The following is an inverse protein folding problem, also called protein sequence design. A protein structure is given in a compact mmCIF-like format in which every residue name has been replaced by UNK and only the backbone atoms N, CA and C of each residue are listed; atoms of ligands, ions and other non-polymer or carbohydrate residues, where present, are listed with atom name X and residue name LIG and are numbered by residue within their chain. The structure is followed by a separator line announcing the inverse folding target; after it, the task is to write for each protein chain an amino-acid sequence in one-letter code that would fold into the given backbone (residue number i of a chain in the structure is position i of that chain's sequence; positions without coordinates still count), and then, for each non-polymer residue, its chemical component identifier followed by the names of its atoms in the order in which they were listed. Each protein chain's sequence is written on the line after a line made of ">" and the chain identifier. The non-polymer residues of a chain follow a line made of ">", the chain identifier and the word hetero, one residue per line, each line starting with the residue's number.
data_IF_557125401188
#
_entry.id   IF_557125401188
#
_cell.length_a   1.000
_cell.length_b   1.000
_cell.length_c   1.000
_cell.angle_alpha   90.00
_cell.angle_beta   90.00
_cell.angle_gamma   90.00
#
_symmetry.space_group_name_H-M   'P 1'
#
loop_
_entity.id
_entity.type
_entity.pdbx_description
1 polymer ?
#
# COMPACT_ATOMS: atom_id res chain seq x y z
N UNK A 1 -16.34 28.32 18.17
CA UNK A 1 -16.90 28.43 16.43
C UNK A 1 -18.16 27.32 16.90
N UNK A 2 -19.56 27.59 16.10
CA UNK A 2 -20.84 27.14 15.84
C UNK A 2 -20.68 25.98 14.58
N UNK A 3 -21.44 25.29 14.92
CA UNK A 3 -20.87 24.03 13.85
C UNK A 3 -21.33 24.84 12.20
N UNK A 4 -21.82 25.26 12.18
CA UNK A 4 -22.33 26.44 10.59
C UNK A 4 -20.77 27.19 10.24
N UNK A 5 -20.21 27.78 11.06
CA UNK A 5 -18.68 28.16 10.84
C UNK A 5 -17.64 27.05 10.79
N UNK A 6 -17.60 26.37 11.78
CA UNK A 6 -17.09 25.07 11.51
C UNK A 6 -17.36 24.21 10.08
N UNK A 7 -18.05 24.01 9.55
CA UNK A 7 -18.76 23.85 8.28
C UNK A 7 -17.57 24.47 6.97
N UNK A 8 -17.85 25.42 7.41
CA UNK A 8 -17.39 27.12 6.05
C UNK A 8 -15.94 26.89 6.46
N UNK A 9 -15.19 26.89 7.60
CA UNK A 9 -13.86 26.53 7.79
C UNK A 9 -13.24 25.11 7.44
N UNK A 10 -14.28 24.05 7.03
CA UNK A 10 -13.52 22.67 7.20
C UNK A 10 -14.19 22.20 5.90
N UNK A 11 -14.87 22.67 5.15
CA UNK A 11 -15.41 22.10 3.60
C UNK A 11 -16.47 20.98 4.13
N UNK A 12 -16.25 20.33 5.35
CA UNK A 12 -17.27 19.36 5.87
C UNK A 12 -19.24 19.63 6.13
N UNK A 13 -19.41 18.78 5.64
CA UNK A 13 -20.72 19.28 6.19
C UNK A 13 -21.62 18.73 7.58
N UNK A 14 -22.78 19.21 8.29
CA UNK A 14 -22.98 19.05 9.86
C UNK A 14 -23.14 18.10 9.64
N UNK A 15 -23.62 16.74 8.89
CA UNK A 15 -23.55 15.14 9.18
C UNK A 15 -22.68 14.92 9.58
N UNK A 16 -21.33 14.85 8.53
CA UNK A 16 -20.00 14.67 8.68
C UNK A 16 -19.42 14.79 9.89
N UNK A 17 -19.61 15.88 10.61
CA UNK A 17 -19.14 16.33 11.65
C UNK A 17 -19.88 15.68 12.63
N UNK A 18 -21.21 15.44 13.24
CA UNK A 18 -22.20 15.53 13.46
C UNK A 18 -21.54 13.37 14.09
N UNK A 19 -21.56 13.05 12.94
CA UNK A 19 -21.09 11.57 12.50
C UNK A 19 -19.49 11.63 13.16
N UNK A 20 -18.28 12.41 13.31
CA UNK A 20 -17.24 11.95 14.06
C UNK A 20 -17.35 12.58 15.41
N UNK A 21 -17.95 13.22 15.97
CA UNK A 21 -18.74 13.54 17.67
C UNK A 21 -19.20 12.03 17.77
N UNK A 22 -20.25 11.19 16.78
CA UNK A 22 -20.17 10.24 17.28
C UNK A 22 -19.51 9.17 17.67
N UNK A 23 -18.60 9.23 16.90
CA UNK A 23 -17.25 8.15 16.74
C UNK A 23 -16.38 8.47 17.83
N UNK A 24 -16.42 9.71 18.38
CA UNK A 24 -16.02 10.04 19.35
C UNK A 24 -14.33 10.52 18.93
N UNK A 25 -14.53 10.93 17.71
CA UNK A 25 -12.69 11.66 17.10
C UNK A 25 -12.87 13.08 17.81
N UNK A 26 -14.12 13.86 17.93
CA UNK A 26 -14.30 15.41 18.19
C UNK A 26 -15.13 15.21 19.18
N UNK A 27 -14.75 16.14 20.55
CA UNK A 27 -15.67 15.90 21.48
C UNK A 27 -15.76 17.97 21.78
N UNK A 28 -16.50 18.77 21.11
CA UNK A 28 -16.84 20.11 21.20
C UNK A 28 -17.15 20.66 22.80
N UNK A 29 -17.17 21.29 23.32
CA UNK A 29 -17.88 21.90 24.62
C UNK A 29 -19.59 22.32 24.59
N UNK A 30 -20.32 21.97 25.53
CA UNK A 30 -21.29 23.06 25.25
C UNK A 30 -21.32 24.26 25.90
N UNK A 31 -21.46 25.43 25.22
CA UNK A 31 -21.49 26.79 25.44
C UNK A 31 -22.71 26.61 26.32
N UNK A 32 -22.56 28.10 27.68
CA UNK A 32 -23.61 28.95 28.33
C UNK A 32 -25.04 28.64 27.56
N UNK A 33 -25.23 28.76 26.62
CA UNK A 33 -26.41 28.96 25.04
C UNK A 33 -26.79 27.27 25.06
N UNK A 34 -26.36 26.54 25.78
CA UNK A 34 -26.62 24.78 25.41
C UNK A 34 -26.09 24.31 24.18
N UNK A 35 -25.25 25.24 23.22
CA UNK A 35 -25.14 25.17 21.77
C UNK A 35 -23.47 24.46 21.82
N UNK A 36 -23.12 23.75 21.09
CA UNK A 36 -21.85 23.32 20.85
C UNK A 36 -21.03 24.37 20.14
N UNK A 37 -19.80 24.21 21.08
CA UNK A 37 -19.50 25.40 21.00
C UNK A 37 -17.52 24.53 20.56
N UNK A 38 -17.21 24.71 19.02
CA UNK A 38 -15.86 24.03 18.53
C UNK A 38 -14.76 24.95 18.96
N UNK A 39 -13.70 24.31 19.23
CA UNK A 39 -12.43 24.97 19.50
C UNK A 39 -11.32 25.23 17.91
N UNK A 40 -10.22 25.64 17.90
CA UNK A 40 -9.49 25.54 16.82
C UNK A 40 -8.70 24.57 16.72
N UNK A 41 -8.69 23.79 17.71
CA UNK A 41 -8.25 22.78 18.04
C UNK A 41 -9.00 21.79 16.84
N UNK A 42 -10.54 21.47 17.50
CA UNK A 42 -11.20 20.63 16.51
C UNK A 42 -11.16 21.13 15.51
N UNK A 43 -11.35 22.32 15.09
CA UNK A 43 -11.58 22.67 13.68
C UNK A 43 -10.20 22.00 13.11
N UNK A 44 -9.18 22.09 13.91
CA UNK A 44 -7.73 21.08 12.91
C UNK A 44 -7.86 20.01 12.83
N UNK A 45 -8.13 19.22 14.02
CA UNK A 45 -8.62 17.98 14.06
C UNK A 45 -9.39 17.57 12.96
N UNK A 46 -10.44 18.26 12.71
CA UNK A 46 -11.79 17.92 11.53
C UNK A 46 -11.24 17.82 10.27
N UNK A 47 -10.06 18.80 10.01
CA UNK A 47 -9.37 19.18 9.08
C UNK A 47 -8.35 17.65 8.87
N UNK A 48 -7.52 17.34 10.08
CA UNK A 48 -6.82 15.83 9.83
C UNK A 48 -7.67 14.58 9.01
N UNK A 49 -9.21 14.45 9.96
CA UNK A 49 -9.72 13.43 9.73
C UNK A 49 -10.33 13.79 8.27
N UNK A 50 -10.65 14.79 7.47
CA UNK A 50 -11.05 14.93 6.33
C UNK A 50 -9.60 14.11 5.33
N UNK A 51 -8.79 14.78 5.76
CA UNK A 51 -7.51 14.33 4.70
C UNK A 51 -7.28 12.81 4.85
N UNK A 52 -7.54 12.40 5.91
CA UNK A 52 -7.17 10.69 6.04
C UNK A 52 -8.48 10.18 5.40
N UNK A 53 -9.42 10.59 5.41
CA UNK A 53 -10.75 9.74 5.31
C UNK A 53 -10.69 10.21 3.28
N UNK A 54 -9.87 11.07 2.78
CA UNK A 54 -9.82 10.90 1.28
C UNK A 54 -8.63 10.08 0.93
N UNK A 55 -8.16 9.40 1.76
CA UNK A 55 -7.19 8.78 1.44
C UNK A 55 -8.01 7.11 1.82
N UNK A 56 -8.99 7.09 1.75
CA UNK A 56 -9.77 6.16 1.69
C UNK A 56 -9.70 5.13 3.29
N UNK A 57 -9.05 6.03 4.40
CA UNK A 57 -8.76 5.52 5.58
C UNK A 57 -9.65 5.01 6.63
N UNK A 58 -10.58 3.87 7.05
CA UNK A 58 -11.26 4.21 7.91
C UNK A 58 -11.65 4.65 8.98
N UNK A 59 -12.32 5.12 9.55
CA UNK A 59 -12.69 6.05 10.86
C UNK A 59 -12.29 4.91 12.23
N UNK A 60 -11.97 3.33 12.42
CA UNK A 60 -11.51 2.81 13.48
C UNK A 60 -10.15 2.92 13.38
N UNK A 61 -9.20 3.21 12.05
CA UNK A 61 -7.81 3.55 11.75
C UNK A 61 -7.42 4.86 11.93
N UNK A 62 -8.51 5.78 11.82
CA UNK A 62 -8.28 7.03 11.96
C UNK A 62 -8.17 7.91 13.17
N UNK A 63 -8.79 6.53 14.40
CA UNK A 63 -8.46 6.64 16.00
C UNK A 63 -7.47 6.31 16.23
N UNK A 64 -6.77 5.14 15.84
CA UNK A 64 -5.39 4.58 16.19
C UNK A 64 -4.56 5.60 15.47
N UNK A 65 -4.54 6.80 14.05
CA UNK A 65 -3.53 7.49 13.97
C UNK A 65 -3.70 8.69 14.77
N UNK A 66 -5.11 9.31 15.69
CA UNK A 66 -4.59 10.14 15.93
C UNK A 66 -3.58 10.06 17.57
N UNK A 67 -4.36 9.13 18.01
CA UNK A 67 -3.72 8.40 19.33
C UNK A 67 -2.33 8.04 19.79
N UNK A 68 -1.89 8.14 18.64
CA UNK A 68 -0.23 7.71 18.13
C UNK A 68 0.35 8.91 17.97
N UNK A 69 1.95 9.06 18.56
CA UNK A 69 3.09 9.89 18.28
C UNK A 69 3.48 9.75 16.83
N UNK A 70 3.26 8.50 16.64
CA UNK A 70 4.04 7.84 15.21
C UNK A 70 3.38 7.90 13.89
N UNK A 71 2.16 8.72 13.75
CA UNK A 71 1.28 8.62 12.45
C UNK A 71 1.63 8.57 11.12
N UNK A 72 2.90 9.01 10.62
CA UNK A 72 3.17 8.28 9.40
C UNK A 72 3.58 7.21 9.29
N UNK A 73 3.92 6.39 10.13
CA UNK A 73 4.03 4.60 9.79
C UNK A 73 3.09 3.99 9.68
N UNK A 74 2.02 4.35 10.90
CA UNK A 74 0.86 3.75 10.66
C UNK A 74 0.21 4.28 9.64
N UNK A 75 0.06 5.60 8.87
CA UNK A 75 -0.85 5.83 7.48
C UNK A 75 0.02 4.94 6.49
N UNK A 76 1.12 5.00 6.72
CA UNK A 76 2.32 3.95 5.61
C UNK A 76 1.67 2.54 5.71
N UNK A 77 1.63 1.81 6.68
CA UNK A 77 1.04 0.54 6.71
C UNK A 77 -0.91 0.34 6.46
N UNK A 78 -1.44 1.39 6.38
CA UNK A 78 -2.97 1.38 6.79
C UNK A 78 -3.10 1.57 4.62
N UNK A 79 -2.33 2.20 3.97
CA UNK A 79 -2.07 2.47 2.75
C UNK A 79 -1.95 1.24 1.76
N UNK A 80 -0.79 0.91 2.19
CA UNK A 80 -0.57 -0.41 1.93
C UNK A 80 -1.20 -1.74 1.74
N UNK A 81 -1.70 -2.03 3.23
CA UNK A 81 -2.67 -3.09 3.52
C UNK A 81 -4.23 -2.62 2.63
N UNK A 82 -4.30 -1.75 2.51
CA UNK A 82 -6.11 -0.88 1.69
C UNK A 82 -5.12 -1.63 0.16
N UNK A 83 -4.19 -0.82 -0.34
CA UNK A 83 -3.71 -1.11 -1.74
C UNK A 83 -3.68 -2.55 -2.34
N UNK A 84 -3.44 -3.13 -1.01
CA UNK A 84 -3.14 -4.63 -1.28
C UNK A 84 -4.79 -5.44 -0.99
N UNK A 85 -5.49 -5.05 -0.40
CA UNK A 85 -6.92 -5.80 -0.01
C UNK A 85 -7.48 -5.02 -2.05
N UNK A 86 -7.14 -3.79 -2.14
CA UNK A 86 -8.27 -3.59 -3.67
C UNK A 86 -7.76 -4.66 -4.90
N UNK A 87 -5.87 -4.89 -4.67
CA UNK A 87 -5.78 -5.41 -5.81
C UNK A 87 -6.27 -7.13 -5.35
N UNK A 88 -6.46 -7.50 -4.63
CA UNK A 88 -7.06 -8.75 -4.46
C UNK A 88 -8.98 -8.30 -4.94
N UNK A 89 -9.15 -7.39 -4.24
CA UNK A 89 -11.01 -7.36 -4.89
C UNK A 89 -11.03 -7.29 -6.35
N UNK A 90 -9.82 -6.59 -7.34
CA UNK A 90 -9.43 -6.64 -8.54
C UNK A 90 -9.34 -8.05 -9.40
N UNK A 91 -8.28 -8.63 -8.75
CA UNK A 91 -8.14 -9.93 -8.98
C UNK A 91 -9.71 -11.03 -8.90
N UNK A 92 -10.43 -10.71 -7.88
CA UNK A 92 -11.64 -11.54 -7.75
C UNK A 92 -12.52 -10.96 -8.51
N UNK A 93 -12.80 -9.53 -9.13
CA UNK A 93 -13.60 -8.96 -10.15
C UNK A 93 -13.29 -9.83 -11.59
N UNK A 94 -11.98 -9.69 -11.80
CA UNK A 94 -11.44 -10.42 -12.81
C UNK A 94 -11.76 -11.68 -13.11
N UNK A 95 -11.66 -12.56 -12.04
CA UNK A 95 -12.34 -14.17 -12.09
C UNK A 95 -13.57 -14.20 -12.34
N UNK A 96 -14.40 -13.34 -11.57
CA UNK A 96 -16.21 -13.57 -12.02
C UNK A 96 -16.08 -12.97 -13.22
N UNK A 97 -15.43 -12.22 -13.88
CA UNK A 97 -15.72 -11.59 -15.57
C UNK A 97 -15.56 -12.83 -16.59
N UNK A 98 -14.65 -13.68 -15.74
CA UNK A 98 -14.19 -14.47 -17.17
C UNK A 98 -15.17 -15.96 -16.45
N UNK A 99 -15.71 -15.88 -15.78
CA UNK A 99 -16.69 -17.10 -15.36
C UNK A 99 -18.01 -16.91 -16.15
N UNK A 100 -18.41 -15.18 -15.97
CA UNK A 100 -19.30 -14.82 -17.01
C UNK A 100 -19.31 -14.93 -17.95
N UNK A 101 -18.31 -14.72 -18.36
CA UNK A 101 -17.74 -14.65 -19.90
C UNK A 101 -18.53 -16.28 -20.44
N UNK A 102 -17.48 -17.34 -19.46
CA UNK A 102 -17.42 -18.96 -19.94
C UNK A 102 -18.56 -19.21 -20.03
N UNK A 103 -20.16 -19.05 -19.32
CA UNK A 103 -20.98 -18.95 -18.80
C UNK A 103 -21.16 -20.25 -18.04
N UNK A 104 -20.25 -20.38 -17.18
CA UNK A 104 -19.93 -21.21 -15.93
C UNK A 104 -20.17 -20.67 -14.35
N UNK A 105 -21.52 -20.61 -14.36
CA UNK A 105 -22.12 -19.89 -12.86
C UNK A 105 -22.53 -21.28 -11.83
N UNK A 106 -21.78 -22.06 -11.83
CA UNK A 106 -22.42 -23.49 -11.04
C UNK A 106 -20.98 -24.10 -10.26
N UNK A 107 -19.82 -23.03 -10.02
CA UNK A 107 -18.83 -23.19 -9.07
C UNK A 107 -18.75 -22.74 -8.00
N UNK A 108 -18.81 -22.97 -6.91
CA UNK A 108 -19.01 -21.85 -5.85
C UNK A 108 -17.82 -21.15 -4.93
N UNK A 109 -16.57 -22.05 -5.33
CA UNK A 109 -15.57 -22.25 -4.83
C UNK A 109 -14.25 -20.83 -5.43
N UNK A 110 -14.47 -19.73 -5.30
CA UNK A 110 -13.50 -18.94 -5.97
C UNK A 110 -12.66 -18.26 -4.66
N UNK A 111 -13.48 -18.51 -3.49
CA UNK A 111 -12.54 -17.93 -2.02
C UNK A 111 -11.57 -18.67 -1.81
N UNK A 112 -11.69 -19.96 -1.64
CA UNK A 112 -10.41 -20.70 -0.63
C UNK A 112 -8.70 -20.51 -1.87
N UNK A 113 -9.00 -20.69 -2.83
CA UNK A 113 -8.14 -20.24 -3.89
C UNK A 113 -7.48 -19.05 -3.59
N UNK A 114 -7.91 -18.14 -3.50
CA UNK A 114 -7.67 -16.63 -3.44
C UNK A 114 -7.29 -16.24 -2.27
N UNK A 115 -7.79 -16.93 -0.82
CA UNK A 115 -6.97 -17.09 0.54
C UNK A 115 -6.26 -18.30 0.58
N UNK A 116 -5.95 -19.54 0.05
CA UNK A 116 -4.67 -19.97 0.17
C UNK A 116 -3.33 -19.19 -0.67
N UNK A 117 -3.53 -18.09 -1.56
CA UNK A 117 -2.37 -17.33 -1.91
C UNK A 117 -2.22 -16.28 -0.76
N UNK A 118 -3.47 -15.76 -0.50
CA UNK A 118 -3.15 -14.64 0.95
C UNK A 118 -2.64 -15.06 2.04
N UNK A 119 -3.04 -16.25 2.57
CA UNK A 119 -2.11 -16.56 4.03
C UNK A 119 -0.70 -16.85 4.05
N UNK A 120 0.14 -16.38 2.88
CA UNK A 120 1.73 -16.64 3.05
C UNK A 120 2.12 -14.96 3.10
N UNK A 121 1.31 -13.78 3.80
CA UNK A 121 1.82 -12.76 3.99
C UNK A 121 2.04 -12.46 5.54
N UNK A 122 3.24 -13.46 6.09
CA UNK A 122 3.11 -13.13 7.59
C UNK A 122 4.78 -12.46 7.34
N UNK A 123 4.43 -11.34 7.55
CA UNK A 123 5.61 -10.27 7.88
C UNK A 123 6.50 -10.71 9.16
N UNK A 124 7.78 -11.63 8.58
CA UNK A 124 8.65 -12.04 9.45
C UNK A 124 9.68 -10.98 8.82
N UNK A 125 9.50 -9.50 8.89
CA UNK A 125 10.42 -9.27 9.15
C UNK A 125 11.57 -8.67 10.49
N UNK A 126 12.18 -9.74 11.06
CA UNK A 126 13.26 -9.89 11.78
C UNK A 126 13.78 -9.47 11.60
N UNK A 127 14.54 -8.33 12.30
CA UNK A 127 15.74 -7.69 12.38
C UNK A 127 16.99 -8.55 12.26
N UNK A 128 17.64 -8.23 11.17
CA UNK A 128 18.93 -8.33 11.36
C UNK A 128 19.12 -10.15 10.69
N UNK A 129 19.13 -10.36 9.68
CA UNK A 129 20.16 -11.47 8.76
C UNK A 129 19.45 -11.62 7.76
N UNK A 130 20.11 -11.64 6.77
CA UNK A 130 20.14 -11.92 5.28
C UNK A 130 19.31 -13.21 4.57
N UNK A 131 18.01 -12.38 4.03
CA UNK A 131 17.10 -13.25 3.84
C UNK A 131 17.58 -13.98 2.51
N UNK A 132 18.00 -15.53 2.49
CA UNK A 132 18.13 -16.48 1.44
C UNK A 132 16.99 -16.91 1.32
N UNK A 133 16.77 -16.79 -0.23
CA UNK A 133 15.56 -16.95 -0.80
C UNK A 133 16.12 -17.38 -2.08
N UNK A 134 15.86 -18.65 -2.43
CA UNK A 134 15.61 -19.60 -3.38
C UNK A 134 16.56 -18.60 -4.77
N UNK A 135 17.70 -19.28 -4.34
CA UNK A 135 18.87 -18.17 -5.10
C UNK A 135 18.52 -18.09 -7.00
N UNK A 136 18.30 -19.25 -7.28
CA UNK A 136 18.00 -19.69 -8.92
C UNK A 136 16.90 -18.51 -9.28
N UNK A 137 15.63 -18.62 -8.90
CA UNK A 137 14.72 -17.85 -9.14
C UNK A 137 15.12 -16.10 -9.14
N UNK A 138 15.65 -15.29 -7.56
CA UNK A 138 15.72 -14.41 -7.50
C UNK A 138 16.67 -14.12 -8.79
N UNK A 139 17.99 -14.99 -8.66
CA UNK A 139 19.05 -14.21 -9.49
C UNK A 139 18.01 -14.20 -11.15
N UNK A 140 17.81 -15.14 -11.66
CA UNK A 140 17.12 -15.05 -12.80
C UNK A 140 15.82 -13.93 -12.96
N UNK A 141 14.97 -13.22 -11.86
CA UNK A 141 14.47 -12.45 -12.06
C UNK A 141 15.02 -10.83 -12.10
N UNK A 142 15.89 -10.94 -10.73
CA UNK A 142 17.24 -9.71 -10.61
C UNK A 142 17.66 -9.29 -12.04
N UNK A 143 18.46 -10.58 -12.63
CA UNK A 143 19.05 -10.48 -14.31
C UNK A 143 17.89 -9.54 -14.73
N UNK A 144 17.02 -10.49 -15.17
CA UNK A 144 15.93 -9.40 -15.71
C UNK A 144 15.41 -8.25 -15.87
N UNK A 145 15.09 -7.91 -14.40
CA UNK A 145 15.04 -6.72 -13.63
C UNK A 145 15.53 -5.58 -14.14
N UNK A 146 17.26 -5.67 -14.08
CA UNK A 146 17.97 -5.15 -14.52
C UNK A 146 18.22 -4.44 -15.86
N UNK A 147 18.27 -5.70 -16.62
CA UNK A 147 18.33 -5.45 -17.94
C UNK A 147 16.92 -4.47 -19.06
N UNK A 148 15.78 -4.48 -18.12
CA UNK A 148 14.63 -3.94 -18.49
C UNK A 148 14.66 -2.14 -17.75
N UNK A 149 15.76 -2.35 -16.35
CA UNK A 149 15.70 -0.50 -16.16
C UNK A 149 16.77 -0.13 -16.73
N UNK A 150 17.78 -1.18 -17.36
CA UNK A 150 18.78 -0.33 -18.54
C UNK A 150 18.37 0.26 -19.91
N UNK A 151 16.84 -0.89 -20.16
CA UNK A 151 16.55 -0.62 -21.45
C UNK A 151 15.73 0.42 -21.02
N UNK A 152 14.65 1.14 -20.02
CA UNK A 152 13.93 2.15 -19.68
C UNK A 152 14.47 3.21 -19.75
N UNK A 153 15.77 3.56 -19.25
CA UNK A 153 16.44 4.52 -19.36
C UNK A 153 16.90 4.86 -17.76
N UNK A 154 16.17 4.08 -16.63
CA UNK A 154 16.05 4.30 -15.20
C UNK A 154 17.50 4.01 -14.40
N UNK A 155 18.37 3.14 -15.17
CA UNK A 155 19.63 2.77 -14.51
C UNK A 155 20.61 3.95 -13.85
N UNK A 156 20.08 5.11 -13.88
CA UNK A 156 21.09 6.35 -13.21
C UNK A 156 20.32 6.76 -12.31
N UNK A 157 19.42 6.93 -12.40
CA UNK A 157 18.44 7.07 -11.21
C UNK A 157 18.18 6.01 -9.96
N UNK A 158 18.33 4.82 -10.21
CA UNK A 158 18.32 3.36 -9.37
C UNK A 158 20.19 3.49 -8.55
N UNK A 159 20.88 4.03 -9.45
CA UNK A 159 22.40 4.51 -9.01
C UNK A 159 22.59 5.83 -8.02
N UNK A 160 22.06 6.73 -8.37
CA UNK A 160 21.48 7.85 -7.71
C UNK A 160 21.03 7.54 -5.98
N UNK A 161 19.80 6.96 -6.37
CA UNK A 161 19.37 6.73 -5.53
C UNK A 161 19.93 5.83 -4.09
N UNK A 162 20.43 4.67 -4.99
CA UNK A 162 21.03 3.45 -4.09
C UNK A 162 22.30 4.09 -3.49
N UNK A 163 23.14 4.79 -3.84
CA UNK A 163 24.79 4.94 -4.10
C UNK A 163 25.80 4.30 -4.59
N UNK A 164 25.08 2.92 -4.75
CA UNK A 164 25.92 1.52 -5.69
C UNK A 164 26.10 2.18 -6.82
N UNK A 165 27.58 2.17 -7.15
CA UNK A 165 28.04 1.94 -8.27
C UNK A 165 27.41 1.04 -9.89
N UNK A 166 27.40 1.18 -11.00
CA UNK A 166 26.48 0.33 -11.60
C UNK A 166 27.50 -1.12 -11.42
N UNK A 167 28.66 -1.43 -11.25
CA UNK A 167 29.61 -2.69 -11.15
C UNK A 167 29.26 -2.95 -9.74
N UNK A 168 28.46 -2.90 -8.61
CA UNK A 168 28.81 -2.85 -7.33
C UNK A 168 26.92 -3.79 -7.51
N UNK A 169 25.87 -2.94 -8.12
CA UNK A 169 24.66 -2.82 -8.34
C UNK A 169 24.95 -4.54 -9.21
N UNK A 170 25.24 -4.55 -10.16
CA UNK A 170 25.72 -6.04 -10.96
C UNK A 170 25.86 -7.06 -10.52
N UNK A 171 26.63 -6.95 -9.05
CA UNK A 171 27.21 -7.97 -8.57
C UNK A 171 26.47 -8.15 -7.22
N UNK A 172 25.62 -7.24 -6.78
CA UNK A 172 24.81 -8.02 -5.97
C UNK A 172 23.68 -8.54 -6.19
N UNK A 173 22.86 -7.87 -7.52
CA UNK A 173 21.62 -8.82 -7.94
C UNK A 173 22.08 -10.09 -8.62
N UNK A 174 23.15 -9.99 -9.14
CA UNK A 174 23.89 -11.18 -9.95
C UNK A 174 24.15 -12.69 -8.68
N UNK A 175 24.33 -11.79 -7.13
CA UNK A 175 24.80 -12.74 -6.72
C UNK A 175 23.64 -13.30 -5.47
N UNK A 176 22.45 -12.57 -6.23
CA UNK A 176 21.17 -12.62 -5.48
C UNK A 176 20.66 -12.32 -4.49
N UNK A 177 21.27 -10.81 -3.37
CA UNK A 177 21.52 -10.56 -2.67
C UNK A 177 20.58 -9.12 -2.97
N UNK A 178 20.02 -8.63 -1.97
CA UNK A 178 18.72 -7.68 -2.14
C UNK A 178 18.40 -6.73 -0.92
N UNK A 179 19.00 -5.32 -0.57
CA UNK A 179 18.37 -5.10 0.57
C UNK A 179 16.71 -4.46 0.23
N UNK A 180 16.27 -4.40 1.59
CA UNK A 180 15.07 -4.15 1.51
C UNK A 180 14.82 -2.43 0.68
N UNK A 181 15.88 -1.78 1.36
CA UNK A 181 15.58 -0.47 0.35
C UNK A 181 15.93 -0.83 -1.32
N UNK A 182 16.62 -1.41 -2.11
CA UNK A 182 16.87 -1.40 -3.13
C UNK A 182 15.74 -2.62 -3.78
N UNK A 183 15.31 -3.29 -2.79
CA UNK A 183 13.64 -3.78 -3.20
C UNK A 183 12.85 -2.88 -3.83
N UNK A 184 12.23 -1.74 -2.58
CA UNK A 184 11.55 -1.04 -2.82
C UNK A 184 11.82 -0.19 -3.93
N UNK A 185 12.73 0.08 -4.38
CA UNK A 185 13.21 0.92 -5.62
C UNK A 185 13.02 0.22 -6.84
N UNK A 186 13.52 -1.13 -6.82
CA UNK A 186 12.84 -1.81 -8.00
C UNK A 186 11.81 -1.90 -8.29
N UNK A 187 10.49 -2.29 -7.61
CA UNK A 187 9.42 -2.80 -7.02
C UNK A 187 8.76 -1.15 -7.79
N UNK A 188 9.07 0.24 -7.25
CA UNK A 188 8.56 1.23 -8.07
C UNK A 188 9.18 1.49 -9.36
N UNK A 189 9.76 0.90 -10.25
CA UNK A 189 10.55 1.13 -11.34
C UNK A 189 9.82 0.13 -12.13
N UNK A 190 9.93 -0.96 -11.49
CA UNK A 190 9.26 -2.11 -12.82
C UNK A 190 7.93 -2.66 -12.22
N UNK A 191 7.27 -2.06 -11.42
CA UNK A 191 5.83 -2.61 -10.76
C UNK A 191 5.80 -4.03 -10.57
N UNK A 192 6.88 -4.79 -10.44
CA UNK A 192 6.55 -6.02 -9.79
C UNK A 192 6.54 -6.64 -8.14
N UNK A 193 5.93 -7.50 -7.68
CA UNK A 193 5.43 -8.12 -6.39
C UNK A 193 6.78 -8.50 -5.62
N UNK A 194 6.86 -8.07 -4.79
CA UNK A 194 8.16 -8.18 -3.59
C UNK A 194 8.26 -10.05 -3.74
N UNK A 195 7.32 -10.68 -3.67
CA UNK A 195 7.54 -12.12 -3.86
C UNK A 195 8.15 -12.59 -5.03
N UNK A 196 8.08 -12.08 -6.04
CA UNK A 196 8.65 -13.00 -7.24
C UNK A 196 10.45 -11.94 -7.06
N UNK A 197 10.32 -10.25 -6.31
CA UNK A 197 11.56 -10.36 -6.32
C UNK A 197 12.34 -11.01 -5.50
N UNK A 198 11.88 -11.64 -4.13
CA UNK A 198 12.28 -12.27 -3.31
C UNK A 198 13.01 -13.64 -3.80
N UNK A 199 11.91 -14.23 -4.96
CA UNK A 199 11.84 -15.64 -5.19
C UNK A 199 11.32 -16.88 -4.47
N UNK A 200 9.96 -16.45 -3.96
CA UNK A 200 8.85 -16.58 -3.01
C UNK A 200 7.70 -17.17 -4.14
N UNK A 201 8.08 -16.81 -5.57
CA UNK A 201 7.16 -17.30 -7.00
C UNK A 201 7.71 -16.68 -8.13
N UNK A 202 6.96 -17.42 -8.88
CA UNK A 202 8.06 -16.97 -10.32
C UNK A 202 7.05 -15.84 -11.22
N UNK A 203 7.73 -15.68 -12.05
CA UNK A 203 7.24 -14.59 -12.76
C UNK A 203 6.26 -15.00 -14.07
N UNK A 204 5.28 -14.45 -13.62
CA UNK A 204 3.74 -15.09 -14.78
C UNK A 204 4.35 -14.81 -16.11
N UNK A 205 3.75 -15.68 -17.08
CA UNK A 205 3.55 -15.28 -18.86
C UNK A 205 3.72 -13.71 -18.98
N UNK A 206 2.79 -12.91 -18.59
CA UNK A 206 2.44 -11.58 -18.48
C UNK A 206 3.58 -10.34 -18.36
N UNK A 207 4.05 -10.97 -16.93
CA UNK A 207 5.34 -10.21 -16.34
C UNK A 207 6.51 -10.46 -17.04
N UNK A 208 6.31 -12.01 -17.78
CA UNK A 208 7.92 -12.17 -18.59
C UNK A 208 7.52 -11.08 -19.67
N UNK A 209 6.56 -11.19 -20.37
CA UNK A 209 6.33 -10.72 -21.76
C UNK A 209 6.64 -9.13 -21.59
N UNK A 210 6.26 -8.37 -20.28
CA UNK A 210 6.32 -6.54 -20.18
C UNK A 210 7.94 -6.28 -20.00
N UNK A 211 8.67 -7.72 -19.31
CA UNK A 211 9.93 -6.96 -18.75
C UNK A 211 10.75 -8.28 -19.90
N UNK A 212 10.59 -8.46 -20.87
CA UNK A 212 11.48 -9.42 -22.02
C UNK A 212 11.17 -8.50 -23.18
N UNK A 213 10.14 -7.74 -23.10
CA UNK A 213 10.48 -7.25 -24.42
C UNK A 213 11.16 -6.74 -25.50
N UNK A 214 11.20 -7.73 -26.35
CA UNK A 214 12.65 -7.17 -27.39
C UNK A 214 12.88 -5.74 -27.58
#
# INVERSE_FOLDING_TARGET
>A
MLISEVCNLTGLTKKAISYYEQQGLVKPIRGVNKYREYSQLDVKLLNEISLYRSLDICISDIKKIIDNENKKEIINKIILENKHKKELDLKRQRAYLQKINNNNFFENDIGEEIEKDSIKINLNYEKGNNIGINLENTKETLGICLKYIKKIGKLDELIIITQYSASELIELLNGGIMTPRLASYIMDIIEIDIQVLVGVRKLTYLEKIVLYVE
#
